data_IF_784095653887
#
_entry.id   IF_784095653887
#
_cell.length_a   1.000
_cell.length_b   1.000
_cell.length_c   1.000
_cell.angle_alpha   90.00
_cell.angle_beta   90.00
_cell.angle_gamma   90.00
#
_symmetry.space_group_name_H-M   'P 1'
#
loop_
_entity.id
_entity.type
_entity.pdbx_description
1 polymer ?
#
# COMPACT_ATOMS: atom_id res chain seq x y z
N UNK A 1 -8.38 22.36 -1.02
CA UNK A 1 -7.74 21.85 -2.31
C UNK A 1 -6.83 21.40 -2.37
N UNK A 2 -5.71 21.78 -1.72
CA UNK A 2 -4.00 21.00 -1.64
C UNK A 2 -4.21 19.81 -1.04
N UNK A 3 -4.49 19.70 0.18
CA UNK A 3 -4.60 18.66 1.34
C UNK A 3 -5.36 17.56 0.67
N UNK A 4 -6.62 17.56 0.02
CA UNK A 4 -7.11 16.39 -0.39
C UNK A 4 -5.98 16.01 -2.08
N UNK A 5 -5.54 16.52 -2.32
CA UNK A 5 -4.62 16.20 -3.77
C UNK A 5 -3.36 15.14 -3.08
N UNK A 6 -2.99 15.84 -1.89
CA UNK A 6 -1.98 14.96 -1.47
C UNK A 6 -2.33 14.22 -0.30
N UNK A 7 -3.44 13.95 0.32
CA UNK A 7 -4.50 12.98 0.80
C UNK A 7 -4.33 11.62 -0.62
N UNK A 8 -4.81 11.77 -1.34
CA UNK A 8 -4.82 10.96 -2.63
C UNK A 8 -3.88 10.48 -3.49
N UNK A 9 -2.93 11.16 -3.40
CA UNK A 9 -1.43 10.87 -4.00
C UNK A 9 -0.93 9.84 -3.00
N UNK A 10 -1.01 10.01 -1.70
CA UNK A 10 0.01 9.20 -0.36
C UNK A 10 -1.12 8.14 -0.70
N UNK A 11 -2.13 7.98 -0.49
CA UNK A 11 -3.19 6.70 -0.74
C UNK A 11 -2.79 5.97 -2.30
N UNK A 12 -2.50 6.35 -3.25
CA UNK A 12 -2.09 5.95 -4.71
C UNK A 12 -0.93 5.15 -4.21
N UNK A 13 0.09 5.82 -3.64
CA UNK A 13 1.68 5.24 -3.39
C UNK A 13 1.56 4.27 -2.11
N UNK A 14 1.04 4.08 -1.42
CA UNK A 14 0.65 3.54 -0.38
C UNK A 14 -0.14 1.95 -0.80
N UNK A 15 -0.72 1.90 -2.23
CA UNK A 15 -1.69 1.02 -2.68
C UNK A 15 -0.26 0.09 -3.58
N UNK A 16 0.62 1.01 -4.09
CA UNK A 16 1.82 0.44 -4.74
C UNK A 16 2.35 -0.96 -4.05
N UNK A 17 3.25 -1.65 -4.54
CA UNK A 17 3.50 -3.36 -4.33
C UNK A 17 5.12 -2.57 -4.22
N UNK A 18 5.54 -1.96 -4.80
CA UNK A 18 6.77 -1.09 -4.68
C UNK A 18 7.30 -0.01 -3.39
N UNK A 19 6.52 0.28 -2.93
CA UNK A 19 6.43 1.17 -1.55
C UNK A 19 6.49 0.09 -0.32
N UNK A 20 6.02 -0.54 -0.15
CA UNK A 20 6.41 -1.12 1.33
C UNK A 20 6.81 -2.70 1.29
N UNK A 21 7.89 -2.79 0.59
CA UNK A 21 8.59 -4.30 0.92
C UNK A 21 9.28 -3.63 2.17
N UNK A 22 9.36 -4.68 3.17
CA UNK A 22 10.31 -4.82 4.40
C UNK A 22 11.52 -4.64 4.28
N UNK A 23 12.21 -3.32 5.13
CA UNK A 23 13.79 -3.21 4.72
C UNK A 23 14.23 -4.54 5.48
N UNK A 24 13.67 -5.08 6.10
CA UNK A 24 14.21 -5.95 6.84
C UNK A 24 13.75 -7.41 5.80
N UNK A 25 13.47 -7.63 4.83
CA UNK A 25 13.48 -8.37 4.51
C UNK A 25 14.45 -9.38 3.77
N UNK A 26 14.90 -10.62 4.33
CA UNK A 26 16.53 -11.29 3.55
C UNK A 26 15.81 -11.97 2.46
N UNK A 27 16.95 -12.24 2.08
CA UNK A 27 16.85 -13.51 0.62
C UNK A 27 16.16 -14.85 1.08
N UNK A 28 15.55 -15.00 2.19
CA UNK A 28 14.66 -15.95 2.38
C UNK A 28 13.23 -15.39 1.96
N UNK A 29 12.76 -14.47 1.51
CA UNK A 29 11.48 -14.38 0.82
C UNK A 29 10.62 -14.09 2.18
N UNK A 30 10.62 -14.55 3.67
CA UNK A 30 9.14 -15.02 4.48
C UNK A 30 8.26 -13.97 4.48
N UNK A 31 7.08 -14.32 4.24
CA UNK A 31 6.08 -13.02 4.58
C UNK A 31 6.13 -12.86 6.08
N UNK A 32 6.35 -11.43 6.05
CA UNK A 32 6.11 -11.12 7.99
C UNK A 32 4.62 -10.55 8.22
N UNK A 33 4.73 -10.29 9.57
CA UNK A 33 3.76 -10.16 10.08
C UNK A 33 3.40 -8.24 9.76
N UNK A 34 4.97 -7.62 9.10
CA UNK A 34 4.30 -6.54 8.69
C UNK A 34 4.09 -6.52 6.87
N UNK A 35 4.78 -7.65 6.40
CA UNK A 35 3.59 -7.75 5.09
C UNK A 35 2.24 -7.95 5.33
N UNK A 36 1.58 -8.76 6.37
CA UNK A 36 0.31 -8.18 6.51
C UNK A 36 -0.25 -7.76 6.74
N UNK A 37 -0.03 -7.07 7.32
CA UNK A 37 -0.18 -5.28 7.99
C UNK A 37 -0.34 -4.38 6.64
N UNK A 38 0.61 -4.80 5.93
CA UNK A 38 0.56 -3.79 4.77
C UNK A 38 -0.80 -4.16 3.54
N UNK A 39 -0.74 -5.47 3.63
CA UNK A 39 -1.79 -6.10 2.50
C UNK A 39 -3.15 -5.76 3.03
N UNK A 40 -3.41 -5.39 4.73
CA UNK A 40 -4.72 -5.33 5.54
C UNK A 40 -5.21 -3.76 4.97
N UNK A 41 -4.24 -2.55 5.06
CA UNK A 41 -4.31 -1.59 4.60
C UNK A 41 -4.50 -1.37 3.66
N UNK A 42 -4.00 -2.42 2.65
CA UNK A 42 -4.27 -1.86 1.23
C UNK A 42 -5.04 -2.22 1.03
N UNK A 43 -5.94 -3.12 0.90
CA UNK A 43 -7.25 -3.92 1.01
C UNK A 43 -8.47 -2.71 1.60
N UNK A 44 -8.30 -2.03 2.55
CA UNK A 44 -8.57 -0.86 3.32
C UNK A 44 -8.94 0.61 2.10
N UNK A 45 -7.69 0.54 1.80
CA UNK A 45 -7.29 1.55 1.23
C UNK A 45 -8.21 1.64 -0.71
N UNK A 46 -8.32 0.14 -1.39
CA UNK A 46 -9.20 -0.19 -3.07
C UNK A 46 -10.08 -0.15 -1.93
N UNK A 47 -10.84 -0.81 -1.07
CA UNK A 47 -12.02 -0.14 -1.13
C UNK A 47 -12.61 1.45 -0.85
N UNK A 48 -11.69 1.75 0.24
CA UNK A 48 -12.16 3.10 0.24
C UNK A 48 -11.93 4.09 -1.51
N UNK A 49 -11.30 3.97 -2.20
CA UNK A 49 -10.70 4.86 -3.33
C UNK A 49 -11.39 4.17 -4.27
N UNK A 50 -11.98 2.96 -4.31
CA UNK A 50 -12.48 2.37 -5.25
C UNK A 50 -11.19 1.50 -6.19
N UNK A 51 -11.67 0.18 -7.09
CA UNK A 51 -10.26 -0.50 -7.30
C UNK A 51 -10.25 -0.18 -8.78
N UNK A 52 -10.83 1.44 -9.25
CA UNK A 52 -10.38 1.94 -10.42
C UNK A 52 -9.07 2.09 -10.77
N UNK A 53 -8.05 2.17 -10.54
CA UNK A 53 -6.71 2.53 -10.60
C UNK A 53 -6.02 0.85 -10.53
N UNK A 54 -6.20 0.25 -10.60
CA UNK A 54 -5.42 -1.05 -10.82
C UNK A 54 -5.55 -1.61 -11.70
N UNK A 55 -5.56 -1.14 -13.19
CA UNK A 55 -5.33 -1.80 -14.48
C UNK A 55 -3.64 -1.23 -15.25
#
# INVERSE_FOLDING_TARGET
MHKLKAFLLGMREFRLSSTWADPARSEDNDYTELDEAYDCGRELAHRLTLRAFDY
#
